data_IF_000806830192
#
_entry.id   IF_000806830192
#
_cell.length_a   1.000
_cell.length_b   1.000
_cell.length_c   1.000
_cell.angle_alpha   90.00
_cell.angle_beta   90.00
_cell.angle_gamma   90.00
#
_symmetry.space_group_name_H-M   'P 1'
#
loop_
_entity.id
_entity.type
_entity.pdbx_description
1 polymer ?
#
# COMPACT_ATOMS: atom_id res chain seq x y z
N UNK A 1 14.08 -16.35 9.49
CA UNK A 1 14.29 -14.88 9.17
C UNK A 1 14.24 -14.51 8.19
N UNK A 2 13.56 -13.73 7.40
CA UNK A 2 13.04 -13.43 5.97
C UNK A 2 14.75 -12.57 6.19
N UNK A 3 15.32 -13.03 4.68
CA UNK A 3 16.56 -11.75 4.41
C UNK A 3 16.01 -10.32 4.24
N UNK A 4 17.26 -9.52 3.89
CA UNK A 4 16.77 -8.15 3.57
C UNK A 4 17.17 -8.07 2.22
N UNK A 5 16.54 -7.72 1.68
CA UNK A 5 16.77 -7.55 -0.15
C UNK A 5 16.50 -6.53 -0.76
N UNK A 6 16.68 -5.62 -2.15
CA UNK A 6 16.07 -4.48 -2.66
C UNK A 6 14.84 -4.30 -2.50
N UNK A 7 14.12 -5.05 -2.59
CA UNK A 7 12.75 -5.59 -3.00
C UNK A 7 11.79 -5.65 -1.71
N UNK A 8 12.20 -5.74 -1.02
CA UNK A 8 11.66 -5.24 0.59
C UNK A 8 11.29 -4.20 1.36
N UNK A 9 10.53 -3.69 1.75
CA UNK A 9 9.97 -2.87 2.20
C UNK A 9 10.61 -3.45 3.87
N UNK A 10 11.27 -2.47 4.09
CA UNK A 10 11.63 -1.93 5.86
C UNK A 10 11.13 -1.36 6.95
N UNK A 11 10.69 -0.38 6.09
CA UNK A 11 9.87 1.07 7.07
C UNK A 11 8.63 0.88 7.12
N UNK A 12 8.08 -0.33 6.38
CA UNK A 12 6.32 -0.21 6.40
C UNK A 12 6.18 -1.82 6.30
N UNK A 13 4.96 -2.38 6.74
CA UNK A 13 4.66 -3.68 7.09
C UNK A 13 3.74 -3.34 5.38
N UNK A 14 4.32 -3.82 4.26
CA UNK A 14 3.73 -3.94 2.94
C UNK A 14 4.45 -4.73 1.93
N UNK A 15 3.70 -5.77 1.58
CA UNK A 15 3.89 -6.25 0.07
C UNK A 15 3.72 -6.21 -1.05
N UNK A 16 4.01 -6.08 -1.93
CA UNK A 16 3.27 -5.86 -3.77
C UNK A 16 3.07 -7.09 -4.33
N UNK A 17 2.09 -7.14 -5.02
CA UNK A 17 1.61 -8.07 -6.03
C UNK A 17 2.94 -8.56 -6.42
N UNK A 18 3.30 -9.48 -7.30
CA UNK A 18 4.17 -10.55 -8.33
C UNK A 18 4.50 -9.82 -9.28
N UNK A 19 3.32 -9.15 -10.36
CA UNK A 19 2.91 -8.51 -11.16
C UNK A 19 3.22 -6.97 -11.11
N UNK A 20 4.45 -6.15 -12.59
CA UNK A 20 3.67 -4.82 -12.74
C UNK A 20 2.95 -4.99 -13.61
N UNK A 21 2.10 -3.37 -13.73
CA UNK A 21 1.27 -3.33 -14.71
C UNK A 21 1.83 -2.03 -15.63
N UNK A 22 1.48 -2.41 -16.84
CA UNK A 22 2.39 -0.90 -17.67
C UNK A 22 1.23 -0.16 -18.85
N UNK A 23 0.22 -1.20 -19.28
CA UNK A 23 -0.82 -0.91 -19.67
C UNK A 23 -2.22 -1.25 -19.91
N UNK A 24 -3.27 -1.28 -19.95
CA UNK A 24 -4.41 -1.70 -20.34
C UNK A 24 -5.14 -1.31 -18.86
N UNK A 25 -6.10 -1.62 -18.51
CA UNK A 25 -6.99 -1.89 -17.38
C UNK A 25 -6.98 -3.16 -16.35
N UNK A 26 -6.85 -3.23 -15.21
CA UNK A 26 -6.64 -4.54 -14.24
C UNK A 26 -7.96 -4.27 -13.16
N UNK A 27 -8.42 -5.14 -12.81
CA UNK A 27 -8.74 -4.94 -11.81
C UNK A 27 -8.97 -6.42 -10.77
N UNK A 28 -9.17 -6.18 -9.44
CA UNK A 28 -8.69 -7.37 -8.52
C UNK A 28 -9.16 -7.06 -7.05
N UNK A 29 -9.91 -8.31 -5.99
CA UNK A 29 -10.50 -7.78 -5.83
C UNK A 29 -9.93 -8.21 -4.07
N UNK A 30 -10.19 -7.96 -2.65
CA UNK A 30 -9.02 -8.11 -1.58
C UNK A 30 -10.72 -8.53 -0.30
N UNK A 31 -10.78 -10.12 -0.40
CA UNK A 31 -11.10 -9.73 1.23
C UNK A 31 -10.32 -9.91 2.00
N UNK A 32 -11.10 -9.07 3.50
CA UNK A 32 -10.55 -8.73 4.58
C UNK A 32 -11.14 -9.56 5.63
N UNK A 33 -10.49 -10.58 6.15
CA UNK A 33 -10.75 -11.35 7.35
C UNK A 33 -10.40 -11.09 8.69
N UNK A 34 -10.94 -11.16 9.76
CA UNK A 34 -11.29 -10.78 10.66
C UNK A 34 -12.27 -10.07 11.14
N UNK A 35 -12.03 -9.14 12.62
CA UNK A 35 -12.94 -8.29 13.26
C UNK A 35 -12.48 -6.91 12.14
N UNK A 36 -13.27 -6.97 11.58
CA UNK A 36 -13.58 -5.35 11.01
C UNK A 36 -14.11 -4.23 11.93
N UNK A 37 -12.94 -3.81 13.26
CA UNK A 37 -13.52 -3.37 14.23
C UNK A 37 -12.67 -1.77 14.45
N UNK A 38 -12.83 -0.64 15.39
CA UNK A 38 -11.65 0.63 15.59
C UNK A 38 -10.36 0.52 15.31
N UNK A 39 -9.82 -1.20 15.69
CA UNK A 39 -8.41 -1.68 16.12
C UNK A 39 -7.56 -2.07 13.99
N UNK A 40 -8.63 -1.91 13.38
CA UNK A 40 -8.26 -2.51 12.41
C UNK A 40 -7.73 -1.53 11.59
N UNK A 41 -6.67 -2.34 11.02
CA UNK A 41 -5.14 -1.65 10.38
C UNK A 41 -4.82 -2.17 9.00
N UNK A 42 -5.47 -1.55 7.71
CA UNK A 42 -5.12 -1.90 6.61
C UNK A 42 -5.05 -1.11 5.34
N UNK A 43 -4.61 -1.36 4.65
CA UNK A 43 -4.71 -0.64 2.92
C UNK A 43 -4.41 -1.47 1.49
N UNK A 44 -5.08 -1.38 0.95
CA UNK A 44 -5.09 -1.54 -0.42
C UNK A 44 -4.81 -0.66 -2.25
N UNK A 45 -4.46 -0.47 -2.65
CA UNK A 45 -3.88 0.02 -3.90
C UNK A 45 -3.15 -0.51 -4.33
N UNK A 46 -2.20 0.52 -5.52
CA UNK A 46 -1.34 0.44 -6.15
C UNK A 46 -0.59 1.41 -5.88
N UNK A 47 1.40 0.93 -6.15
CA UNK A 47 2.46 1.64 -5.61
C UNK A 47 2.86 2.00 -7.66
N UNK A 48 4.10 2.44 -7.71
CA UNK A 48 4.56 2.60 -9.12
C UNK A 48 6.02 1.48 -8.46
N UNK A 49 6.84 1.07 -9.56
CA UNK A 49 7.94 0.10 -9.25
C UNK A 49 8.64 0.42 -8.41
N UNK A 50 9.16 1.84 -8.68
CA UNK A 50 9.88 2.75 -8.15
C UNK A 50 9.90 3.00 -6.47
N UNK A 51 8.77 2.89 -5.92
CA UNK A 51 8.50 2.93 -4.58
C UNK A 51 9.86 3.15 -3.52
N UNK A 52 9.71 3.86 -2.99
CA UNK A 52 10.82 3.62 -1.08
C UNK A 52 10.34 2.75 -0.64
N UNK A 53 11.45 2.28 -0.57
CA UNK A 53 10.88 0.91 0.39
C UNK A 53 11.96 0.91 1.58
N UNK A 54 13.34 1.46 1.76
CA UNK A 54 14.25 1.33 2.90
C UNK A 54 14.08 2.56 4.21
N UNK A 55 13.00 3.74 3.31
CA UNK A 55 13.30 5.04 3.91
C UNK A 55 11.64 4.95 4.49
N UNK A 56 11.54 6.01 5.06
CA UNK A 56 9.91 6.93 5.15
C UNK A 56 9.83 7.07 4.07
N UNK A 57 8.23 6.61 4.09
CA UNK A 57 7.64 6.34 2.42
C UNK A 57 6.45 7.92 2.50
N UNK A 58 6.46 8.23 1.56
CA UNK A 58 5.26 9.58 1.40
C UNK A 58 4.05 8.71 0.99
N UNK A 59 2.82 8.52 1.98
CA UNK A 59 1.67 7.98 1.44
C UNK A 59 1.00 8.83 0.73
N UNK A 60 1.26 8.99 -0.58
CA UNK A 60 0.63 9.80 -1.34
C UNK A 60 0.48 9.32 -2.89
N UNK A 61 -0.06 10.11 -3.92
CA UNK A 61 0.14 9.82 -5.65
C UNK A 61 1.81 10.29 -5.78
N UNK A 62 1.98 11.77 -5.05
CA UNK A 62 3.60 11.75 -5.31
C UNK A 62 4.71 11.04 -4.93
N UNK A 63 4.46 10.46 -3.39
CA UNK A 63 4.97 9.11 -3.40
C UNK A 63 5.04 8.18 -3.88
N UNK A 64 4.51 7.89 -5.37
CA UNK A 64 4.12 6.91 -5.93
C UNK A 64 2.99 6.47 -5.71
N UNK A 65 2.05 6.50 -4.60
CA UNK A 65 1.38 5.11 -4.22
C UNK A 65 -0.41 6.02 -3.79
N UNK A 66 -1.00 4.91 -4.76
CA UNK A 66 -2.71 5.15 -4.79
C UNK A 66 -3.11 4.06 -4.48
N UNK A 67 -3.79 4.38 -2.65
CA UNK A 67 -4.43 3.53 -1.97
C UNK A 67 -6.23 4.26 -1.35
N UNK A 68 -6.49 3.24 -0.77
CA UNK A 68 -7.43 3.25 0.26
C UNK A 68 -6.74 2.39 1.40
N UNK A 69 -7.52 3.31 2.69
CA UNK A 69 -6.68 2.07 4.45
C UNK A 69 -7.80 2.68 5.05
N UNK A 70 -8.01 1.71 6.19
CA UNK A 70 -8.50 1.46 7.64
C UNK A 70 -7.58 1.65 8.49
N UNK A 71 -7.97 3.04 9.10
CA UNK A 71 -7.09 3.23 10.50
C UNK A 71 -8.26 3.86 10.95
N UNK A 72 -9.12 3.44 12.22
CA UNK A 72 -10.30 3.68 12.69
C UNK A 72 -11.50 4.38 11.79
N UNK A 73 -11.33 5.58 10.55
CA UNK A 73 -12.09 5.42 9.78
C UNK A 73 -11.48 4.86 8.11
N UNK A 74 -12.19 4.87 6.93
CA UNK A 74 -11.28 4.64 6.30
C UNK A 74 -10.77 6.36 5.29
N UNK A 75 -9.65 5.85 4.61
CA UNK A 75 -9.31 7.47 4.06
C UNK A 75 -8.82 6.92 2.65
N UNK A 76 -9.40 7.75 1.96
CA UNK A 76 -8.01 7.80 0.79
C UNK A 76 -6.90 8.76 0.98
N UNK A 77 -5.57 8.05 -0.16
CA UNK A 77 -4.34 8.54 0.89
C UNK A 77 -4.01 9.66 -0.56
N UNK A 78 -4.56 10.48 -0.33
CA UNK A 78 -4.69 11.86 -1.30
C UNK A 78 -3.56 13.02 -0.91
N UNK A 79 -3.05 13.54 -1.75
CA UNK A 79 -2.73 15.08 -1.68
C UNK A 79 -3.39 16.46 -2.30
N UNK A 80 -3.82 17.37 -1.27
CA UNK A 80 -3.86 17.47 0.02
C UNK A 80 -4.41 16.01 1.27
N UNK A 81 -4.59 15.67 2.23
CA UNK A 81 -5.02 14.65 2.71
C UNK A 81 -6.25 15.17 3.03
N UNK A 82 -7.73 13.96 2.91
CA UNK A 82 -8.59 14.05 3.57
C UNK A 82 -9.18 13.82 4.91
#
# INVERSE_FOLDING_TARGET
>A
KVQDTPERFLSCRCVLGREGFREGRHCWEVEVEGEVGDGSRWGVGVARESVERKRYMDWSPEGGIWAVRKRGQFKSLTSPRT
#
